data_IF_743092684919
#
_entry.id   IF_743092684919
#
_cell.length_a   1.000
_cell.length_b   1.000
_cell.length_c   1.000
_cell.angle_alpha   90.00
_cell.angle_beta   90.00
_cell.angle_gamma   90.00
#
_symmetry.space_group_name_H-M   'P 1'
#
loop_
_entity.id
_entity.type
_entity.pdbx_description
1 polymer ?
#
# COMPACT_ATOMS: atom_id res chain seq x y z
N UNK A 1 6.32 -3.90 -28.87
CA UNK A 1 5.36 -3.32 -27.80
C UNK A 1 4.49 -4.30 -27.37
N UNK A 2 4.72 -3.89 -26.19
CA UNK A 2 3.34 -5.36 -25.12
C UNK A 2 2.44 -5.51 -25.27
N UNK A 3 1.78 -6.42 -25.02
CA UNK A 3 0.50 -6.75 -25.37
C UNK A 3 -0.71 -5.72 -24.74
N UNK A 4 -0.17 -4.87 -24.13
CA UNK A 4 -1.45 -3.71 -23.36
C UNK A 4 -0.70 -2.47 -23.54
N UNK A 5 -1.63 -1.43 -23.60
CA UNK A 5 -1.45 -0.01 -23.83
C UNK A 5 -1.51 0.59 -22.82
N UNK A 6 -0.58 0.92 -21.81
CA UNK A 6 -0.22 1.26 -20.73
C UNK A 6 -0.61 3.47 -20.66
N UNK A 7 -0.23 4.11 -22.30
CA UNK A 7 0.21 5.24 -22.44
C UNK A 7 -1.25 5.81 -22.84
N UNK A 8 -2.18 4.96 -22.75
CA UNK A 8 -3.42 5.88 -23.21
C UNK A 8 -3.98 6.56 -21.49
N UNK A 9 -4.64 7.62 -21.60
CA UNK A 9 -4.81 8.35 -20.88
C UNK A 9 -6.17 8.22 -20.88
N UNK A 10 -6.22 7.80 -20.07
CA UNK A 10 -8.40 7.49 -19.12
C UNK A 10 -8.80 8.94 -18.56
N UNK A 11 -9.60 9.78 -19.05
CA UNK A 11 -10.40 10.67 -18.12
C UNK A 11 -11.55 10.15 -17.16
N UNK A 12 -10.96 9.94 -16.05
CA UNK A 12 -11.69 9.43 -15.05
C UNK A 12 -12.45 10.81 -14.32
N UNK A 13 -12.60 11.49 -14.83
CA UNK A 13 -13.62 13.06 -14.06
C UNK A 13 -15.30 12.33 -14.17
N UNK A 14 -16.17 12.78 -13.82
CA UNK A 14 -17.79 12.29 -14.07
C UNK A 14 -17.66 11.24 -12.99
N UNK A 15 -16.90 10.54 -12.67
CA UNK A 15 -17.32 8.74 -12.52
C UNK A 15 -17.05 8.57 -10.64
N UNK A 16 -17.29 9.65 -9.57
CA UNK A 16 -17.21 9.81 -8.83
C UNK A 16 -15.67 9.59 -8.21
N UNK A 17 -14.70 9.23 -9.12
CA UNK A 17 -13.40 9.27 -8.30
C UNK A 17 -12.37 9.54 -8.15
N UNK A 18 -12.27 9.51 -6.52
CA UNK A 18 -12.02 9.76 -5.82
C UNK A 18 -10.55 10.66 -5.62
N UNK A 19 -9.86 10.34 -6.74
CA UNK A 19 -8.79 10.92 -6.98
C UNK A 19 -8.72 12.06 -7.81
N UNK A 20 -9.88 12.41 -8.77
CA UNK A 20 -9.60 13.27 -9.89
C UNK A 20 -11.44 14.25 -9.43
N UNK A 21 -12.62 13.83 -8.98
CA UNK A 21 -13.90 14.07 -8.88
C UNK A 21 -14.00 15.47 -7.35
N UNK A 22 -12.85 14.84 -6.37
CA UNK A 22 -13.03 15.42 -5.21
C UNK A 22 -12.31 16.82 -5.08
N UNK A 23 -11.49 17.25 -5.86
CA UNK A 23 -10.38 18.56 -5.74
C UNK A 23 -10.92 19.13 -5.10
N UNK A 24 -12.02 20.07 -5.80
CA UNK A 24 -12.77 20.94 -5.22
C UNK A 24 -13.24 21.18 -3.70
N UNK A 25 -13.93 19.78 -3.14
CA UNK A 25 -13.90 19.58 -2.04
C UNK A 25 -12.84 19.77 -0.54
N UNK A 26 -12.32 18.84 -1.37
CA UNK A 26 -11.17 18.65 -0.70
C UNK A 26 -9.37 19.47 -0.33
N UNK A 27 -9.75 19.86 -1.80
CA UNK A 27 -8.25 21.14 -1.64
C UNK A 27 -8.83 22.37 -2.50
N UNK A 28 -10.30 22.64 -2.53
CA UNK A 28 -10.61 24.31 -2.47
C UNK A 28 -10.27 24.38 -4.59
N UNK A 29 -9.86 23.57 -4.90
CA UNK A 29 -9.04 23.61 -6.33
C UNK A 29 -9.85 22.36 -7.34
N UNK A 30 -10.08 22.59 -8.64
CA UNK A 30 -10.26 21.29 -9.84
C UNK A 30 -9.13 21.26 -10.94
N UNK A 31 -8.29 22.09 -10.76
CA UNK A 31 -7.31 22.62 -11.75
C UNK A 31 -6.23 21.44 -11.36
N UNK A 32 -5.99 21.10 -10.65
CA UNK A 32 -5.37 20.18 -10.08
C UNK A 32 -4.33 18.89 -10.74
N UNK A 33 -3.51 18.49 -10.92
CA UNK A 33 -3.46 17.10 -12.02
C UNK A 33 -3.13 16.13 -10.73
N UNK A 34 -3.48 15.01 -10.12
CA UNK A 34 -3.92 14.53 -8.99
C UNK A 34 -2.80 13.23 -8.88
N UNK A 35 -1.52 13.46 -8.22
CA UNK A 35 -1.03 11.69 -7.91
C UNK A 35 -0.73 11.24 -6.31
N UNK A 36 -2.19 11.59 -5.87
CA UNK A 36 -2.23 11.50 -4.32
C UNK A 36 -2.75 10.02 -4.12
N UNK A 37 -3.66 9.55 -4.41
CA UNK A 37 -4.05 8.66 -4.30
C UNK A 37 -3.13 7.27 -4.73
N UNK A 38 -3.30 6.19 -3.66
CA UNK A 38 -2.94 4.73 -4.35
C UNK A 38 -3.69 4.02 -5.07
N UNK A 39 -4.35 4.40 -6.15
CA UNK A 39 -4.81 3.90 -7.09
C UNK A 39 -3.78 4.14 -8.63
N UNK A 40 -4.20 3.31 -9.54
CA UNK A 40 -3.71 3.45 -10.55
C UNK A 40 -4.45 3.88 -12.38
N UNK A 41 -3.61 4.70 -13.13
CA UNK A 41 -4.86 5.42 -13.92
C UNK A 41 -4.81 4.04 -15.63
N UNK A 42 -4.65 2.75 -15.27
CA UNK A 42 -4.69 1.81 -16.02
C UNK A 42 -6.03 1.10 -16.09
N UNK A 43 -6.62 0.84 -17.56
CA UNK A 43 -7.44 0.20 -17.68
C UNK A 43 -7.43 -1.50 -17.31
N UNK A 44 -8.34 -2.15 -16.44
CA UNK A 44 -7.86 -3.35 -16.75
C UNK A 44 -8.21 -4.04 -18.16
N UNK A 45 -7.34 -5.14 -18.06
CA UNK A 45 -7.37 -6.24 -19.47
C UNK A 45 -8.58 -7.16 -19.75
N UNK A 46 -9.19 -7.17 -21.25
CA UNK A 46 -10.22 -7.47 -21.36
C UNK A 46 -10.25 -8.97 -20.76
N UNK A 47 -9.43 -9.80 -20.66
CA UNK A 47 -9.80 -10.91 -20.32
C UNK A 47 -10.21 -10.75 -18.84
N UNK A 48 -9.89 -10.05 -18.04
CA UNK A 48 -10.73 -9.52 -17.00
C UNK A 48 -12.18 -9.09 -16.91
N UNK A 49 -11.88 -7.84 -17.69
CA UNK A 49 -13.78 -7.45 -17.57
C UNK A 49 -14.42 -7.90 -18.47
N UNK A 50 -14.50 -9.11 -19.64
CA UNK A 50 -15.28 -10.18 -19.80
C UNK A 50 -16.09 -10.89 -18.84
N UNK A 51 -15.19 -11.27 -17.53
CA UNK A 51 -15.84 -12.13 -16.66
C UNK A 51 -16.59 -11.13 -15.72
N UNK A 52 -16.72 -9.97 -15.53
CA UNK A 52 -17.17 -9.08 -15.06
C UNK A 52 -18.04 -8.53 -15.53
N UNK A 53 -18.66 -8.44 -17.00
CA UNK A 53 -19.68 -8.37 -18.44
C UNK A 53 -20.34 -9.56 -17.59
N UNK A 54 -20.24 -10.91 -18.11
CA UNK A 54 -20.42 -12.20 -17.62
C UNK A 54 -21.45 -12.06 -16.26
N UNK A 55 -21.03 -11.72 -15.65
CA UNK A 55 -21.61 -11.66 -14.04
C UNK A 55 -22.33 -10.26 -14.32
N UNK A 56 -22.52 -9.17 -14.58
CA UNK A 56 -23.10 -8.04 -14.53
C UNK A 56 -24.19 -8.93 -15.92
N UNK A 57 -24.42 -9.44 -16.69
CA UNK A 57 -25.06 -9.74 -17.94
C UNK A 57 -26.43 -10.94 -17.43
N UNK A 58 -25.50 -11.77 -15.95
CA UNK A 58 -26.33 -12.50 -15.35
C UNK A 58 -27.29 -11.83 -14.44
N UNK A 59 -27.02 -11.25 -14.37
CA UNK A 59 -28.35 -9.74 -13.55
C UNK A 59 -28.85 -10.17 -12.25
N UNK A 60 -28.18 -11.00 -11.49
CA UNK A 60 -28.76 -11.66 -9.93
C UNK A 60 -27.59 -11.46 -9.24
N UNK A 61 -27.93 -10.50 -8.47
CA UNK A 61 -26.76 -10.08 -7.11
C UNK A 61 -26.87 -10.44 -5.94
N UNK A 62 -27.08 -11.47 -5.74
CA UNK A 62 -27.43 -12.06 -4.46
C UNK A 62 -26.31 -12.52 -3.42
N UNK A 63 -26.84 -12.90 -2.52
CA UNK A 63 -25.34 -12.90 -1.14
C UNK A 63 -24.26 -14.19 -1.86
N UNK A 64 -23.61 -13.84 -1.66
CA UNK A 64 -22.25 -14.74 -2.24
C UNK A 64 -21.22 -15.45 -1.05
N UNK A 65 -21.18 -16.66 -0.92
CA UNK A 65 -19.50 -16.92 -0.40
C UNK A 65 -18.80 -17.73 -1.31
N UNK A 66 -17.40 -17.65 -0.84
CA UNK A 66 -16.34 -18.47 -1.63
C UNK A 66 -16.54 -19.70 -1.56
N UNK A 67 -16.27 -20.27 -2.43
CA UNK A 67 -15.96 -21.51 -3.27
C UNK A 67 -14.52 -22.16 -3.65
N UNK A 68 -14.47 -23.96 -3.72
CA UNK A 68 -12.84 -23.83 -3.35
C UNK A 68 -12.10 -22.97 -4.34
N UNK A 69 -12.91 -22.91 -5.84
CA UNK A 69 -12.27 -21.96 -6.77
C UNK A 69 -11.30 -20.45 -6.60
N UNK A 70 -11.99 -20.54 -5.05
CA UNK A 70 -12.03 -19.25 -4.82
C UNK A 70 -10.26 -19.43 -4.44
N UNK A 71 -9.99 -20.03 -3.51
CA UNK A 71 -8.62 -20.82 -2.57
C UNK A 71 -7.82 -20.93 -3.76
N UNK A 72 -8.12 -21.76 -4.68
CA UNK A 72 -7.64 -22.52 -5.82
C UNK A 72 -7.07 -21.30 -6.62
N UNK A 73 -7.75 -20.40 -6.81
CA UNK A 73 -7.25 -19.20 -7.41
C UNK A 73 -6.15 -18.05 -6.45
N UNK A 74 -5.99 -18.25 -5.49
CA UNK A 74 -5.37 -17.52 -4.56
C UNK A 74 -3.98 -18.19 -4.24
N UNK A 75 -4.35 -19.82 -4.27
CA UNK A 75 -2.99 -20.77 -4.24
C UNK A 75 -2.35 -20.76 -5.73
N UNK A 76 -3.10 -20.61 -6.67
CA UNK A 76 -2.25 -20.63 -7.98
C UNK A 76 -1.69 -19.30 -8.12
N UNK A 77 -1.77 -17.92 -7.36
CA UNK A 77 -1.14 -16.55 -7.43
C UNK A 77 -0.14 -17.17 -6.57
N UNK A 78 -0.21 -17.06 -5.24
CA UNK A 78 0.65 -17.27 -4.35
C UNK A 78 1.89 -18.44 -4.36
N UNK A 79 1.79 -19.43 -5.17
CA UNK A 79 2.35 -20.39 -5.45
C UNK A 79 3.26 -20.02 -6.31
N UNK A 80 2.76 -19.59 -7.61
CA UNK A 80 3.47 -19.10 -9.10
C UNK A 80 4.34 -18.18 -9.05
N UNK A 81 3.67 -16.78 -7.81
CA UNK A 81 4.66 -15.79 -7.62
C UNK A 81 5.44 -15.44 -6.91
N UNK A 82 4.83 -15.87 -5.03
CA UNK A 82 5.87 -16.29 -4.09
C UNK A 82 6.45 -17.16 -3.20
N UNK A 83 5.93 -18.20 -3.96
CA UNK A 83 6.48 -19.46 -3.69
C UNK A 83 5.54 -20.36 -2.22
N UNK A 84 4.71 -19.96 -2.02
CA UNK A 84 3.98 -20.50 -0.61
C UNK A 84 2.65 -21.08 -1.28
N UNK A 85 1.81 -21.76 -0.24
CA UNK A 85 0.26 -21.69 -0.36
C UNK A 85 -0.53 -21.54 1.02
N UNK A 86 -2.07 -21.44 0.57
CA UNK A 86 -2.36 -21.28 2.11
C UNK A 86 -3.67 -22.28 1.77
N UNK A 87 -3.96 -22.57 3.34
CA UNK A 87 -5.06 -23.87 3.72
C UNK A 87 -6.56 -22.57 3.79
N UNK A 88 -7.70 -22.85 3.12
CA UNK A 88 -9.23 -22.38 3.19
C UNK A 88 -9.35 -21.92 4.36
N UNK A 89 -9.24 -22.72 5.39
CA UNK A 89 -9.55 -22.45 6.85
C UNK A 89 -8.92 -21.43 7.14
N UNK A 90 -7.28 -20.65 6.75
CA UNK A 90 -6.39 -19.96 7.44
C UNK A 90 -7.29 -18.34 6.85
N UNK A 91 -8.58 -18.52 6.23
CA UNK A 91 -9.11 -17.18 5.06
C UNK A 91 -10.24 -16.50 5.77
N UNK A 92 -10.09 -15.10 6.43
CA UNK A 92 -11.69 -14.49 6.74
C UNK A 92 -11.25 -13.57 5.68
N UNK A 93 -12.61 -13.42 5.07
CA UNK A 93 -12.67 -11.96 4.20
C UNK A 93 -13.46 -11.14 4.74
N UNK A 94 -12.63 -9.50 4.39
CA UNK A 94 -13.06 -8.43 5.09
C UNK A 94 -13.43 -7.56 4.10
N UNK A 95 -14.32 -6.35 4.33
CA UNK A 95 -14.44 -4.88 3.60
C UNK A 95 -12.95 -4.38 3.48
N UNK A 96 -12.51 -4.66 2.59
CA UNK A 96 -11.37 -3.51 2.49
C UNK A 96 -10.21 -3.91 3.36
N UNK A 97 -8.55 -3.51 3.46
CA UNK A 97 -7.74 -3.82 4.31
C UNK A 97 -7.70 -2.92 5.57
N UNK A 98 -7.83 -1.43 5.41
CA UNK A 98 -8.43 -0.78 6.57
C UNK A 98 -9.73 -1.07 7.36
N UNK A 99 -10.19 -1.81 7.06
CA UNK A 99 -11.56 -2.79 7.40
C UNK A 99 -11.33 -3.70 8.71
N UNK A 100 -10.20 -4.30 8.17
CA UNK A 100 -9.83 -5.39 8.29
C UNK A 100 -8.51 -5.11 9.74
N UNK A 101 -7.80 -4.28 9.53
CA UNK A 101 -6.60 -3.59 10.02
C UNK A 101 -7.32 -3.44 11.53
N UNK A 102 -8.81 -2.66 11.85
CA UNK A 102 -9.27 -1.92 12.28
C UNK A 102 -10.23 -3.22 13.39
N UNK A 103 -10.72 -4.43 12.41
CA UNK A 103 -11.73 -5.07 13.21
C UNK A 103 -9.96 -5.78 13.81
N UNK A 104 -9.00 -6.34 13.59
CA UNK A 104 -7.64 -6.93 13.91
C UNK A 104 -6.68 -6.30 15.22
N UNK A 105 -7.14 -4.80 15.40
CA UNK A 105 -6.81 -3.92 16.76
C UNK A 105 -7.48 -4.42 17.31
N UNK A 106 -8.77 -4.19 17.19
CA UNK A 106 -10.35 -5.01 18.25
C UNK A 106 -9.80 -6.67 18.88
N UNK A 107 -9.85 -7.33 17.92
CA UNK A 107 -9.65 -8.98 17.95
C UNK A 107 -8.50 -9.18 19.07
N UNK A 108 -7.21 -8.24 18.85
CA UNK A 108 -5.86 -9.15 19.46
C UNK A 108 -5.38 -8.04 20.24
N UNK A 109 -6.06 -6.78 20.53
CA UNK A 109 -5.60 -5.70 21.86
C UNK A 109 -6.64 -5.67 22.48
N UNK A 110 -7.13 -5.01 23.83
CA UNK A 110 -7.59 -4.08 24.44
C UNK A 110 -7.62 -2.45 24.54
N UNK A 111 -8.59 -2.38 24.90
CA UNK A 111 -8.12 -0.44 25.05
C UNK A 111 -7.14 -0.43 25.99
N UNK A 112 -6.36 0.78 25.49
CA UNK A 112 -5.19 1.22 26.41
C UNK A 112 -4.07 0.28 25.82
N UNK A 113 -3.84 -0.56 25.28
CA UNK A 113 -3.13 -1.52 24.82
C UNK A 113 -1.85 -0.64 24.04
N UNK A 114 -0.34 -1.06 24.32
CA UNK A 114 0.11 -0.42 23.08
C UNK A 114 0.66 -1.48 21.53
N UNK A 115 -0.03 -0.47 20.39
CA UNK A 115 0.35 -1.29 19.20
C UNK A 115 1.57 -0.12 18.67
N UNK A 116 2.64 -1.02 17.64
CA UNK A 116 3.73 -0.51 17.23
C UNK A 116 3.29 -0.05 15.48
N UNK A 117 3.92 0.86 15.36
CA UNK A 117 4.40 1.13 13.95
C UNK A 117 5.31 1.56 13.42
N UNK A 118 6.18 1.44 12.18
CA UNK A 118 7.09 2.37 11.21
C UNK A 118 7.33 2.93 10.85
N UNK A 119 7.13 3.92 11.60
CA UNK A 119 7.11 5.70 10.28
C UNK A 119 8.34 5.94 9.43
N UNK A 120 8.22 6.92 8.19
CA UNK A 120 7.59 7.33 7.56
C UNK A 120 6.23 5.45 7.52
N UNK A 121 5.19 5.12 7.63
CA UNK A 121 4.44 4.61 6.89
C UNK A 121 2.99 4.95 6.99
N UNK A 122 2.08 4.70 5.99
CA UNK A 122 0.45 4.04 5.47
C UNK A 122 -0.05 4.68 6.88
N UNK A 123 -0.57 5.86 6.85
CA UNK A 123 -1.43 6.99 7.79
C UNK A 123 -2.42 5.97 8.30
N UNK A 124 -3.29 5.06 7.87
CA UNK A 124 -4.24 4.81 8.36
C UNK A 124 -4.08 3.89 9.31
N UNK A 125 -2.83 3.11 9.16
CA UNK A 125 -1.89 2.36 10.32
C UNK A 125 -2.31 3.10 11.96
N UNK A 126 -1.63 3.82 11.94
CA UNK A 126 -1.71 5.32 12.82
C UNK A 126 -2.97 5.13 13.37
N UNK A 127 -4.09 5.18 12.41
CA UNK A 127 -5.09 5.99 12.61
C UNK A 127 -6.28 4.65 13.13
N UNK A 128 -5.94 3.69 12.70
CA UNK A 128 -7.01 2.68 13.36
C UNK A 128 -5.97 2.20 14.61
N UNK A 129 -5.24 2.20 14.84
CA UNK A 129 -4.82 2.17 16.78
C UNK A 129 -5.65 3.46 17.38
N UNK A 130 -5.14 4.62 17.30
CA UNK A 130 -5.80 5.94 17.80
C UNK A 130 -7.51 5.73 18.20
N UNK A 131 -7.83 5.44 16.82
CA UNK A 131 -9.13 5.86 16.21
C UNK A 131 -10.11 4.43 17.95
N UNK A 132 -9.50 3.59 17.59
CA UNK A 132 -9.72 2.31 18.57
C UNK A 132 -8.74 2.53 19.98
N UNK A 133 -8.72 3.42 20.58
CA UNK A 133 -8.26 3.77 22.06
C UNK A 133 -7.18 3.24 22.35
N UNK A 134 -5.85 2.61 21.38
CA UNK A 134 -5.18 1.57 21.59
C UNK A 134 -4.12 3.32 21.40
N UNK A 135 -2.73 2.64 22.49
CA UNK A 135 -1.62 3.71 22.74
C UNK A 135 -0.72 3.35 21.10
N UNK A 136 -0.56 4.48 19.98
CA UNK A 136 0.54 4.06 19.69
C UNK A 136 2.05 4.45 19.57
N UNK A 137 3.01 3.32 19.19
CA UNK A 137 4.47 3.19 19.82
C UNK A 137 5.04 3.58 18.40
N UNK A 138 5.40 4.67 18.26
CA UNK A 138 6.14 4.29 16.94
C UNK A 138 7.64 4.16 17.10
N UNK A 139 8.25 3.44 15.91
CA UNK A 139 9.54 2.69 15.74
C UNK A 139 9.92 3.62 14.91
N UNK A 140 10.65 4.65 14.96
CA UNK A 140 11.21 5.49 13.92
C UNK A 140 12.03 4.54 12.87
N UNK A 141 12.08 4.76 11.69
CA UNK A 141 12.61 4.16 10.53
C UNK A 141 13.98 5.16 10.19
N UNK A 142 15.20 4.56 10.62
CA UNK A 142 16.70 5.30 10.52
C UNK A 142 16.28 6.09 8.63
N UNK A 143 16.73 6.97 8.55
CA UNK A 143 16.60 7.42 7.48
C UNK A 143 18.57 7.84 7.19
N UNK A 144 19.21 6.97 6.38
CA UNK A 144 20.58 7.34 5.92
C UNK A 144 20.93 7.27 4.98
N UNK A 145 21.94 8.33 3.99
CA UNK A 145 22.48 7.86 2.69
C UNK A 145 21.30 7.69 1.26
N UNK A 146 20.53 8.07 1.96
CA UNK A 146 18.72 7.90 0.77
C UNK A 146 18.26 7.11 0.72
N UNK A 147 18.16 6.31 1.72
CA UNK A 147 17.91 4.91 2.33
C UNK A 147 17.30 4.50 3.59
N UNK A 148 15.84 3.96 3.61
CA UNK A 148 15.55 3.36 5.11
C UNK A 148 16.10 2.17 5.48
N UNK A 149 16.00 2.08 6.71
CA UNK A 149 16.60 1.11 7.63
C UNK A 149 15.63 0.90 8.91
N UNK A 150 15.28 -0.35 9.55
CA UNK A 150 14.89 -0.97 10.70
C UNK A 150 16.16 -0.92 11.64
N UNK A 151 15.72 0.02 13.11
CA UNK A 151 16.33 -0.14 14.14
C UNK A 151 15.98 -1.13 14.72
N UNK A 152 16.30 -2.89 14.89
CA UNK A 152 15.97 -3.63 15.54
C UNK A 152 16.93 -3.55 17.24
N UNK A 153 17.39 -3.14 18.04
CA UNK A 153 17.55 -2.71 18.78
C UNK A 153 16.81 -2.08 19.20
N UNK A 154 16.70 -0.96 18.91
CA UNK A 154 15.37 0.35 19.02
C UNK A 154 14.04 -0.05 19.35
N UNK A 155 13.82 -1.20 18.03
CA UNK A 155 12.41 -1.78 17.88
C UNK A 155 12.49 -2.83 19.27
N UNK A 156 13.09 -3.41 19.61
CA UNK A 156 13.18 -4.87 20.60
C UNK A 156 13.20 -4.14 22.22
N UNK A 157 13.84 -2.89 22.15
CA UNK A 157 13.79 -2.27 23.65
C UNK A 157 12.35 -1.52 23.66
N UNK A 158 11.76 -0.94 22.80
CA UNK A 158 10.02 -0.09 22.73
C UNK A 158 9.38 -1.41 22.85
N UNK A 159 9.16 -2.62 22.47
CA UNK A 159 8.48 -3.14 22.48
C UNK A 159 8.46 -3.92 23.92
N UNK A 160 9.55 -4.02 24.47
CA UNK A 160 9.87 -4.83 26.28
C UNK A 160 8.51 -3.20 27.03
N UNK A 161 9.37 -1.61 26.83
CA UNK A 161 9.02 -1.20 27.62
C UNK A 161 7.77 -0.69 27.54
N UNK A 162 7.11 -0.28 26.78
CA UNK A 162 5.67 -0.49 26.29
C UNK A 162 5.07 -1.48 26.46
N UNK A 163 5.47 -2.56 26.42
CA UNK A 163 4.91 -3.40 26.29
C UNK A 163 3.78 -3.97 25.20
N UNK A 164 4.51 -3.75 24.02
CA UNK A 164 3.71 -4.21 22.65
C UNK A 164 3.03 -4.98 22.73
N UNK A 165 1.71 -5.19 22.21
CA UNK A 165 0.68 -6.11 21.85
C UNK A 165 0.87 -6.71 20.56
N UNK A 166 0.83 -6.21 19.71
CA UNK A 166 1.07 -5.95 17.90
C UNK A 166 1.41 -4.61 17.22
N UNK A 167 2.12 -5.07 16.06
CA UNK A 167 3.38 -4.90 15.44
C UNK A 167 2.25 -4.15 13.86
N UNK A 168 1.85 -3.95 13.20
CA UNK A 168 1.51 -3.55 12.30
C UNK A 168 2.77 -3.07 11.06
N UNK A 169 2.83 -3.90 10.18
CA UNK A 169 4.17 -3.76 9.18
C UNK A 169 3.95 -4.03 8.01
N UNK A 170 4.14 -3.29 7.11
CA UNK A 170 4.10 -3.06 5.75
C UNK A 170 5.41 -3.87 4.69
N UNK A 171 5.48 -4.83 3.64
CA UNK A 171 6.10 -5.32 2.69
C UNK A 171 5.46 -5.84 1.66
N UNK A 172 5.60 -5.10 0.44
CA UNK A 172 6.83 -3.60 0.57
C UNK A 172 6.36 -2.56 1.11
N UNK A 173 6.96 -1.56 1.68
CA UNK A 173 6.83 -0.57 2.76
C UNK A 173 6.30 1.03 2.25
N UNK A 174 5.16 1.19 2.26
CA UNK A 174 4.57 2.54 1.62
C UNK A 174 4.96 3.13 2.52
N UNK A 175 5.60 4.79 2.35
CA UNK A 175 5.76 5.31 1.36
C UNK A 175 6.90 5.13 1.06
N UNK A 176 7.72 4.74 1.83
CA UNK A 176 9.25 4.54 1.49
C UNK A 176 9.98 3.64 0.02
N UNK A 177 9.37 2.40 -0.36
CA UNK A 177 9.32 1.72 -1.14
C UNK A 177 10.27 0.98 -0.82
N UNK A 178 10.84 0.72 0.24
CA UNK A 178 11.62 -0.61 0.69
C UNK A 178 10.66 -2.01 0.80
N UNK A 179 11.78 -3.31 0.06
CA UNK A 179 11.58 -4.34 -0.33
C UNK A 179 12.14 -4.95 0.90
N UNK A 180 11.85 -5.18 2.43
CA UNK A 180 12.53 -5.78 3.18
C UNK A 180 12.87 -7.38 2.95
N UNK A 181 14.53 -7.37 3.09
CA UNK A 181 14.83 -8.56 3.02
C UNK A 181 14.33 -10.01 3.55
N UNK A 182 14.82 -11.00 3.15
CA UNK A 182 14.44 -12.21 4.42
C UNK A 182 15.33 -11.96 5.73
N UNK A 183 16.36 -11.56 5.77
CA UNK A 183 16.94 -11.32 7.39
C UNK A 183 16.28 -10.31 8.08
N UNK A 184 15.64 -9.41 7.23
CA UNK A 184 15.09 -8.20 8.02
C UNK A 184 13.93 -8.59 8.47
N UNK A 185 12.52 -9.71 7.43
CA UNK A 185 11.75 -9.98 7.91
C UNK A 185 12.09 -11.40 9.17
N UNK A 186 12.71 -11.66 9.25
CA UNK A 186 12.92 -13.04 10.00
C UNK A 186 13.88 -12.71 11.79
N UNK A 187 14.50 -11.03 11.65
CA UNK A 187 14.80 -10.38 12.74
C UNK A 187 13.37 -10.06 13.49
N UNK A 188 12.57 -9.77 12.38
CA UNK A 188 11.53 -8.77 12.90
C UNK A 188 10.47 -9.92 13.41
N UNK A 189 10.17 -10.79 12.78
CA UNK A 189 9.82 -11.84 13.41
C UNK A 189 10.17 -12.75 14.62
N UNK A 190 11.26 -12.92 14.55
CA UNK A 190 12.12 -13.15 15.66
C UNK A 190 11.57 -12.11 17.34
N UNK A 191 11.93 -11.23 17.39
CA UNK A 191 11.52 -10.04 18.45
C UNK A 191 10.25 -10.55 18.25
N UNK A 192 9.31 -10.04 17.77
CA UNK A 192 7.80 -10.45 17.84
C UNK A 192 7.56 -11.96 18.50
N UNK A 193 8.02 -12.77 18.10
CA UNK A 193 8.00 -13.86 18.57
C UNK A 193 8.44 -14.17 19.82
N UNK A 194 9.42 -13.33 20.39
CA UNK A 194 10.30 -13.29 21.47
C UNK A 194 9.47 -12.45 22.37
N UNK A 195 8.43 -11.83 22.56
CA UNK A 195 8.03 -11.26 23.25
C UNK A 195 6.27 -11.16 23.36
N UNK A 196 6.06 -12.17 22.27
CA UNK A 196 4.28 -12.54 22.07
C UNK A 196 3.97 -11.38 21.44
N UNK A 197 4.31 -10.67 20.51
CA UNK A 197 3.60 -9.96 19.74
C UNK A 197 2.89 -10.21 18.26
N UNK A 198 1.67 -9.97 18.24
CA UNK A 198 0.49 -10.14 17.37
C UNK A 198 1.63 -9.26 15.60
N UNK A 199 2.17 -10.11 14.73
CA UNK A 199 2.81 -9.20 13.78
C UNK A 199 1.50 -8.95 12.76
N UNK A 200 1.22 -8.06 12.36
CA UNK A 200 -0.06 -7.72 11.57
C UNK A 200 0.58 -7.50 10.14
N UNK A 201 0.64 -7.66 9.02
CA UNK A 201 1.52 -7.54 7.71
C UNK A 201 0.67 -7.19 6.87
N UNK A 202 0.55 -6.37 6.46
CA UNK A 202 0.24 -5.84 4.84
C UNK A 202 1.17 -5.90 3.80
N UNK A 203 1.07 -7.01 2.73
CA UNK A 203 1.59 -7.45 1.88
C UNK A 203 1.00 -6.49 0.86
N UNK A 204 -0.08 -5.37 0.44
CA UNK A 204 -0.77 -5.04 -0.71
C UNK A 204 0.51 -4.47 -2.05
N UNK A 205 1.37 -4.14 -1.75
CA UNK A 205 1.95 -3.84 -2.47
C UNK A 205 3.04 -4.74 -3.46
N UNK A 206 2.97 -6.23 -2.61
CA UNK A 206 3.53 -7.20 -3.18
C UNK A 206 4.17 -7.90 -4.39
N UNK A 207 3.13 -7.61 -5.57
CA UNK A 207 3.39 -7.61 -7.28
C UNK A 207 4.27 -6.97 -7.86
N UNK A 208 4.76 -5.32 -6.86
CA UNK A 208 5.28 -4.18 -7.61
C UNK A 208 6.83 -4.32 -6.84
N UNK A 209 7.69 -5.31 -7.63
CA UNK A 209 8.68 -5.39 -7.22
C UNK A 209 9.91 -5.50 -8.35
N UNK A 210 11.10 -4.47 -8.03
CA UNK A 210 11.63 -3.84 -9.13
C UNK A 210 12.97 -4.73 -9.22
N UNK A 211 13.70 -4.62 -10.34
CA UNK A 211 14.78 -5.78 -10.74
C UNK A 211 16.27 -5.29 -9.44
N UNK A 212 16.59 -6.07 -9.18
CA UNK A 212 17.79 -6.24 -8.31
C UNK A 212 17.18 -6.47 -6.53
N UNK A 213 15.67 -6.62 -6.50
CA UNK A 213 15.19 -7.39 -5.49
C UNK A 213 14.49 -8.23 -5.35
N UNK A 214 14.01 -8.86 -4.31
CA UNK A 214 13.28 -10.18 -4.05
C UNK A 214 12.23 -10.00 -3.39
N UNK A 215 11.08 -10.23 -3.38
CA UNK A 215 9.62 -10.03 -2.33
C UNK A 215 10.08 -11.29 -1.55
N UNK A 216 10.08 -11.29 -0.24
CA UNK A 216 10.02 -12.21 1.04
C UNK A 216 8.47 -11.99 1.85
N UNK A 217 7.53 -13.06 1.31
CA UNK A 217 6.34 -13.11 1.92
C UNK A 217 6.65 -13.77 3.63
N UNK A 218 5.96 -13.42 4.74
CA UNK A 218 5.91 -13.96 6.01
C UNK A 218 5.48 -15.01 5.83
N UNK A 219 4.45 -15.49 5.21
CA UNK A 219 4.50 -16.67 4.87
C UNK A 219 5.65 -17.53 4.24
N UNK A 220 6.89 -17.39 3.35
CA UNK A 220 7.85 -17.74 3.62
C UNK A 220 8.85 -18.25 4.67
N UNK A 221 8.88 -17.82 5.62
CA UNK A 221 9.80 -17.55 6.74
C UNK A 221 9.31 -18.99 7.54
N UNK A 222 10.13 -19.33 8.54
CA UNK A 222 9.73 -20.68 9.50
C UNK A 222 8.83 -20.50 9.85
N UNK A 223 7.87 -21.88 9.86
CA UNK A 223 6.37 -21.85 10.04
C UNK A 223 6.31 -21.77 11.68
N UNK A 224 7.18 -21.43 12.68
CA UNK A 224 6.80 -21.37 13.90
C UNK A 224 6.71 -19.92 14.09
N UNK A 225 6.99 -18.89 13.42
CA UNK A 225 6.48 -17.47 13.15
C UNK A 225 4.23 -17.26 12.69
N UNK A 226 4.01 -18.90 11.73
CA UNK A 226 2.61 -18.74 11.97
C UNK A 226 1.79 -18.65 13.16
N UNK A 227 2.39 -18.47 14.52
CA UNK A 227 1.82 -18.75 15.80
C UNK A 227 1.83 -16.67 16.10
N UNK A 228 2.51 -16.06 15.26
CA UNK A 228 2.11 -14.74 15.22
C UNK A 228 1.93 -14.18 14.27
N UNK A 229 1.21 -14.53 13.28
CA UNK A 229 1.46 -13.62 11.92
C UNK A 229 -0.56 -13.77 11.93
N UNK A 230 -0.93 -12.51 10.98
CA UNK A 230 -2.12 -12.08 10.55
C UNK A 230 -1.40 -11.27 9.06
N UNK A 231 -2.13 -11.50 8.41
CA UNK A 231 -1.08 -11.70 6.92
C UNK A 231 -2.36 -10.70 6.36
N UNK A 232 -2.47 -9.49 5.54
CA UNK A 232 -3.77 -9.26 5.08
C UNK A 232 -3.27 -8.72 3.63
N UNK A 233 -3.87 -9.57 3.03
CA UNK A 233 -4.00 -9.91 1.05
C UNK A 233 -5.25 -9.27 -0.07
N UNK A 234 -4.64 -8.84 -0.82
CA UNK A 234 -5.98 -7.92 -1.83
C UNK A 234 -5.26 -7.98 -2.91
N UNK A 235 -5.93 -8.18 -4.32
CA UNK A 235 -5.55 -7.59 -5.76
C UNK A 235 -5.92 -6.57 -6.09
N UNK A 236 -6.60 -5.36 -4.82
CA UNK A 236 -6.77 -4.58 -4.93
C UNK A 236 -5.38 -3.22 -5.60
N UNK A 237 -4.44 -3.50 -4.93
CA UNK A 237 -3.74 -2.63 -5.66
C UNK A 237 -2.74 -2.95 -6.96
N UNK A 238 -2.53 -4.58 -7.02
CA UNK A 238 -1.93 -5.24 -8.37
C UNK A 238 -2.92 -4.69 -9.56
N UNK A 239 -4.18 -4.92 -9.25
CA UNK A 239 -5.41 -4.83 -10.43
C UNK A 239 -6.28 -3.52 -10.30
N UNK A 240 -5.86 -2.66 -9.61
CA UNK A 240 -6.81 -1.40 -9.41
C UNK A 240 -8.12 -1.43 -8.91
N UNK A 241 -8.66 -2.79 -8.26
CA UNK A 241 -9.94 -3.39 -8.02
C UNK A 241 -9.86 -2.96 -6.67
N UNK A 242 -9.55 -2.14 -6.28
CA UNK A 242 -9.60 -1.52 -4.37
C UNK A 242 -10.90 -1.03 -4.42
N UNK A 243 -11.58 -0.21 -5.42
CA UNK A 243 -12.58 0.04 -5.31
C UNK A 243 -14.33 -1.19 -4.95
N UNK A 244 -13.74 -2.20 -5.65
CA UNK A 244 -15.07 -3.39 -5.21
C UNK A 244 -14.36 -3.99 -3.54
N UNK A 245 -13.13 -3.93 -3.10
CA UNK A 245 -13.00 -3.70 -1.60
C UNK A 245 -12.91 -5.48 -1.25
N UNK A 246 -12.08 -6.41 -2.34
CA UNK A 246 -12.03 -7.94 -1.67
C UNK A 246 -10.34 -7.36 -0.48
N UNK A 247 -10.42 -8.05 0.64
CA UNK A 247 -9.54 -8.44 1.11
C UNK A 247 -9.65 -9.69 1.73
N UNK A 248 -8.74 -10.37 1.80
CA UNK A 248 -8.34 -11.87 2.15
C UNK A 248 -7.26 -11.38 3.86
N UNK A 249 -7.87 -11.64 4.99
CA UNK A 249 -7.20 -12.13 5.93
C UNK A 249 -6.73 -13.46 6.30
N UNK A 250 -5.35 -13.40 6.14
CA UNK A 250 -4.97 -15.19 6.26
C UNK A 250 -4.02 -15.20 7.62
N UNK A 251 -4.91 -15.86 8.70
CA UNK A 251 -4.15 -16.15 9.86
C UNK A 251 -4.35 -17.86 9.86
N UNK A 252 -2.76 -18.32 10.04
CA UNK A 252 -2.52 -20.05 10.21
C UNK A 252 -2.99 -20.29 11.85
N UNK A 253 -2.53 -19.75 12.44
CA UNK A 253 -2.92 -19.66 14.04
C UNK A 253 -4.60 -19.45 14.40
N UNK A 254 -4.66 -20.78 14.90
CA UNK A 254 -6.34 -21.29 15.00
C UNK A 254 -6.83 -20.52 15.90
N UNK A 255 -6.28 -19.90 17.49
CA UNK A 255 -6.85 -19.22 18.45
C UNK A 255 -6.44 -17.53 18.07
N UNK A 256 -5.85 -17.35 16.95
CA UNK A 256 -6.07 -15.81 16.59
C UNK A 256 -6.96 -15.79 15.78
N UNK A 257 -7.12 -16.78 14.58
CA UNK A 257 -8.29 -16.61 13.62
C UNK A 257 -9.44 -16.67 14.62
N UNK A 258 -9.58 -17.43 15.16
CA UNK A 258 -11.05 -17.14 15.90
C UNK A 258 -11.31 -15.64 16.75
N UNK A 259 -10.15 -15.24 17.60
CA UNK A 259 -10.56 -13.82 18.01
C UNK A 259 -10.62 -13.29 17.01
N UNK A 260 -9.92 -13.26 15.97
CA UNK A 260 -10.70 -11.95 14.49
C UNK A 260 -11.71 -12.53 14.28
N UNK A 261 -12.10 -13.95 13.77
CA UNK A 261 -13.58 -13.93 13.51
C UNK A 261 -14.51 -13.63 14.26
N UNK A 262 -14.47 -13.59 15.45
CA UNK A 262 -15.42 -12.89 16.69
C UNK A 262 -15.41 -11.54 16.81
N UNK A 263 -14.46 -11.12 16.62
CA UNK A 263 -14.45 -9.56 16.36
C UNK A 263 -15.26 -9.08 15.10
N UNK A 264 -14.88 -9.87 14.05
CA UNK A 264 -15.60 -9.73 12.17
C UNK A 264 -17.31 -9.73 12.66
N UNK A 265 -17.96 -11.39 13.43
CA UNK A 265 -19.15 -11.09 13.90
C UNK A 265 -19.31 -9.79 14.35
N UNK A 266 -19.10 -9.59 15.56
CA UNK A 266 -19.52 -8.43 16.55
C UNK A 266 -19.76 -6.70 15.69
N UNK A 267 -18.74 -7.08 14.42
CA UNK A 267 -19.50 -5.93 13.45
C UNK A 267 -20.53 -6.22 12.39
N UNK A 268 -21.23 -7.37 12.86
CA UNK A 268 -22.01 -7.86 11.91
C UNK A 268 -21.48 -7.98 10.30
N UNK A 269 -19.92 -8.27 9.74
CA UNK A 269 -19.93 -8.50 8.50
C UNK A 269 -19.76 -10.43 8.53
N UNK A 270 -20.23 -10.60 7.51
CA UNK A 270 -20.60 -12.08 7.21
C UNK A 270 -20.47 -12.37 6.19
N UNK A 271 -20.30 -11.57 5.07
CA UNK A 271 -19.84 -11.89 3.21
C UNK A 271 -19.55 -10.69 2.71
N UNK A 272 -18.14 -11.10 2.10
CA UNK A 272 -17.42 -10.49 1.20
C UNK A 272 -18.46 -10.24 -0.03
N UNK A 273 -18.17 -8.79 -1.01
CA UNK A 273 -18.51 -8.46 -1.57
C UNK A 273 -18.32 -9.41 -2.97
N UNK A 274 -19.58 -9.68 -4.03
CA UNK A 274 -19.52 -10.47 -4.75
C UNK A 274 -18.74 -10.54 -5.75
N UNK A 275 -18.38 -8.90 -6.42
CA UNK A 275 -17.63 -8.41 -7.44
C UNK A 275 -16.54 -8.61 -6.87
N UNK A 276 -16.38 -8.27 -5.34
CA UNK A 276 -14.97 -8.26 -4.88
C UNK A 276 -14.16 -9.74 -4.96
N UNK A 277 -15.19 -10.92 -4.48
CA UNK A 277 -14.76 -12.08 -4.85
C UNK A 277 -14.65 -12.24 -6.08
N UNK A 278 -15.26 -12.39 -7.00
CA UNK A 278 -15.17 -12.29 -8.89
C UNK A 278 -13.95 -11.80 -9.09
N UNK A 279 -13.28 -10.47 -8.20
CA UNK A 279 -12.26 -9.78 -8.88
C UNK A 279 -10.76 -10.73 -8.23
N UNK A 280 -10.98 -11.56 -7.19
CA UNK A 280 -9.74 -12.23 -6.66
C UNK A 280 -9.44 -13.40 -7.63
N UNK A 281 -10.69 -14.03 -7.92
CA UNK A 281 -10.74 -15.28 -8.80
C UNK A 281 -10.09 -14.88 -10.25
N UNK A 282 -10.82 -14.08 -10.79
CA UNK A 282 -10.26 -13.47 -12.29
C UNK A 282 -9.32 -12.84 -12.24
N UNK A 283 -8.92 -11.78 -11.47
CA UNK A 283 -7.66 -11.43 -11.79
C UNK A 283 -6.30 -12.30 -11.32
N UNK A 284 -6.43 -13.10 -10.05
CA UNK A 284 -5.31 -14.24 -10.43
C UNK A 284 -5.03 -15.69 -10.69
N UNK A 285 -6.38 -15.95 -11.49
CA UNK A 285 -5.99 -16.48 -12.69
C UNK A 285 -5.76 -16.38 -13.88
N UNK A 286 -6.11 -14.87 -14.43
CA UNK A 286 -6.39 -14.32 -15.85
C UNK A 286 -4.96 -13.21 -15.72
N UNK A 287 -4.58 -12.48 -15.29
CA UNK A 287 -3.83 -11.09 -15.09
C UNK A 287 -2.19 -11.26 -15.03
N UNK A 288 -1.48 -12.22 -14.90
CA UNK A 288 -0.43 -12.66 -14.70
C UNK A 288 1.07 -12.02 -16.18
N UNK A 289 0.26 -11.92 -17.11
CA UNK A 289 1.06 -10.95 -18.43
C UNK A 289 0.73 -9.88 -18.00
N UNK A 290 -0.75 -9.35 -17.84
CA UNK A 290 -1.06 -7.80 -17.69
C UNK A 290 0.06 -7.09 -16.19
N UNK A 291 0.43 -7.89 -15.39
CA UNK A 291 0.50 -7.47 -13.97
C UNK A 291 2.28 -7.85 -14.39
N UNK A 292 2.69 -8.40 -15.31
CA UNK A 292 4.39 -8.52 -15.46
C UNK A 292 4.67 -6.95 -16.40
N UNK A 293 3.78 -7.00 -17.50
CA UNK A 293 4.21 -5.84 -18.06
C UNK A 293 3.31 -4.47 -17.57
N UNK A 294 3.07 -4.61 -16.69
CA UNK A 294 2.65 -3.20 -15.79
C UNK A 294 3.63 -2.94 -15.51
N UNK A 295 4.38 -3.61 -14.76
CA UNK A 295 5.32 -3.53 -13.22
C UNK A 295 6.28 -2.92 -14.46
N UNK A 296 6.80 -3.80 -15.47
CA UNK A 296 8.07 -2.78 -16.03
C UNK A 296 7.91 -1.78 -16.66
N UNK A 297 6.57 -1.18 -17.09
CA UNK A 297 6.00 -0.06 -17.51
C UNK A 297 6.15 0.98 -16.26
N UNK A 298 5.75 0.88 -15.34
CA UNK A 298 5.82 1.35 -13.70
C UNK A 298 7.44 1.89 -13.20
N UNK A 299 7.85 0.49 -13.80
CA UNK A 299 9.73 0.76 -13.62
C UNK A 299 10.21 1.53 -14.29
N UNK A 300 10.06 1.71 -15.79
CA UNK A 300 10.38 2.84 -16.79
C UNK A 300 10.00 4.30 -16.03
N UNK A 301 8.31 4.38 -15.89
CA UNK A 301 8.64 5.35 -14.92
C UNK A 301 9.04 6.33 -13.81
N UNK A 302 9.49 5.31 -12.74
CA UNK A 302 10.26 5.44 -11.57
C UNK A 302 11.48 6.05 -12.15
N UNK A 303 12.52 5.37 -13.56
CA UNK A 303 13.52 5.39 -13.81
C UNK A 303 13.58 6.72 -14.46
N UNK A 304 12.48 7.29 -15.43
CA UNK A 304 12.87 8.70 -16.02
C UNK A 304 12.25 9.78 -14.96
N UNK A 305 11.52 9.57 -13.58
CA UNK A 305 11.21 10.56 -12.45
C UNK A 305 13.07 10.93 -11.44
N UNK A 306 13.51 9.32 -11.34
CA UNK A 306 14.81 9.54 -10.85
C UNK A 306 16.03 10.53 -11.59
N UNK A 307 15.62 9.60 -13.02
CA UNK A 307 16.71 10.76 -14.02
C UNK A 307 16.05 11.98 -13.77
N UNK A 308 15.17 12.40 -13.94
CA UNK A 308 14.16 13.93 -13.83
C UNK A 308 15.11 14.70 -12.77
N UNK A 309 14.40 14.12 -11.57
CA UNK A 309 14.93 14.82 -10.37
C UNK A 309 16.09 14.89 -10.45
N UNK A 310 17.26 14.03 -9.81
CA UNK A 310 18.72 14.05 -10.11
C UNK A 310 19.07 15.57 -11.31
N UNK A 311 19.03 15.38 -12.26
CA UNK A 311 18.83 16.62 -13.47
C UNK A 311 18.61 18.42 -13.32
N UNK A 312 17.45 17.98 -12.49
CA UNK A 312 16.45 19.37 -12.27
C UNK A 312 16.36 20.02 -11.59
N UNK A 313 16.16 18.99 -10.05
CA UNK A 313 16.03 19.61 -8.59
C UNK A 313 17.09 19.02 -7.73
N UNK A 314 18.36 19.83 -8.01
CA UNK A 314 19.83 19.44 -7.24
C UNK A 314 19.95 20.07 -5.68
N UNK A 315 18.99 20.09 -5.21
CA UNK A 315 18.65 20.00 -3.67
C UNK A 315 17.76 19.19 -3.29
N UNK A 316 16.89 18.50 -4.15
CA UNK A 316 15.91 17.66 -4.03
C UNK A 316 16.40 15.66 -4.20
N UNK A 317 16.38 14.81 -3.11
CA UNK A 317 16.45 13.39 -3.30
C UNK A 317 15.00 12.51 -3.44
N UNK A 318 15.11 11.61 -4.18
CA UNK A 318 14.39 11.25 -4.67
C UNK A 318 14.93 9.47 -3.64
N UNK A 319 13.97 9.45 -3.02
CA UNK A 319 14.79 7.68 -2.19
C UNK A 319 14.35 6.90 -3.71
N UNK A 320 15.07 5.83 -3.75
CA UNK A 320 15.10 4.70 -4.47
C UNK A 320 14.25 3.90 -4.72
N UNK A 321 13.35 4.01 -4.89
CA UNK A 321 11.92 2.54 -4.48
C UNK A 321 12.40 1.09 -4.57
N UNK A 322 12.65 0.40 -3.85
CA UNK A 322 12.88 -1.20 -4.62
C UNK A 322 11.63 -1.93 -4.94
N UNK A 323 10.21 -1.24 -4.52
CA UNK A 323 9.43 -1.76 -5.28
C UNK A 323 8.26 -0.36 -4.82
N UNK A 324 6.73 -1.15 -4.97
CA UNK A 324 5.63 0.30 -4.90
C UNK A 324 5.81 0.68 -6.10
N UNK A 325 5.09 1.60 -6.64
CA UNK A 325 4.33 2.54 -7.71
C UNK A 325 4.00 4.04 -6.65
N UNK A 326 4.44 4.20 -5.66
CA UNK A 326 4.84 5.55 -4.99
C UNK A 326 5.93 5.43 -4.39
N UNK A 327 6.27 7.00 -5.39
CA UNK A 327 7.67 7.53 -5.11
C UNK A 327 7.90 8.49 -3.67
N UNK A 328 8.60 8.05 -2.96
CA UNK A 328 8.82 9.22 -2.13
C UNK A 328 10.47 9.99 -2.42
N UNK A 329 10.31 11.56 -2.63
CA UNK A 329 11.06 12.27 -2.61
C UNK A 329 11.48 13.51 -1.11
N UNK A 330 12.57 13.49 -1.21
CA UNK A 330 12.92 14.37 0.21
C UNK A 330 13.25 16.02 -0.54
N UNK A 331 12.55 16.84 -0.47
CA UNK A 331 12.35 18.06 -0.35
C UNK A 331 13.31 19.24 0.48
N UNK A 332 13.81 18.68 1.46
CA UNK A 332 14.34 19.17 2.81
C UNK A 332 15.97 20.00 2.20
N UNK A 333 16.39 19.67 1.11
CA UNK A 333 17.57 20.42 1.02
C UNK A 333 17.59 21.64 0.58
N UNK A 334 15.82 22.06 0.33
CA UNK A 334 15.16 23.28 -0.11
C UNK A 334 15.04 24.39 1.07
N UNK A 335 15.11 23.82 2.31
CA UNK A 335 14.65 24.27 3.69
C UNK A 335 13.32 25.17 3.90
N UNK A 336 12.56 24.72 2.72
CA UNK A 336 11.05 25.07 2.78
C UNK A 336 10.54 24.69 4.07
N UNK A 337 9.43 25.01 4.80
CA UNK A 337 8.37 24.77 5.59
C UNK A 337 7.27 23.85 5.40
N UNK A 338 6.94 23.02 5.56
CA UNK A 338 5.34 22.34 5.54
C UNK A 338 4.59 23.02 4.89
N UNK A 339 4.18 23.90 5.09
CA UNK A 339 3.39 24.97 4.64
C UNK A 339 3.89 25.72 3.15
N UNK A 340 4.94 26.03 3.24
CA UNK A 340 5.66 26.59 1.68
C UNK A 340 5.99 25.58 0.78
N UNK A 341 6.45 24.17 0.84
CA UNK A 341 6.27 22.92 0.38
C UNK A 341 4.73 22.91 0.13
N UNK A 342 3.93 22.61 0.77
CA UNK A 342 2.51 22.27 0.05
C UNK A 342 2.04 23.45 -0.62
N UNK A 343 2.25 24.38 -0.11
CA UNK A 343 1.86 26.07 -1.09
C UNK A 343 2.33 25.99 -2.40
N UNK A 344 3.57 25.75 -2.84
CA UNK A 344 4.51 25.35 -3.72
C UNK A 344 3.44 24.11 -4.76
N UNK A 345 3.53 22.94 -3.62
CA UNK A 345 3.02 21.53 -4.55
C UNK A 345 1.47 22.20 -5.08
N UNK A 346 0.98 22.54 -4.44
CA UNK A 346 -0.70 23.10 -4.61
C UNK A 346 -1.16 24.22 -5.26
N UNK A 347 -0.33 25.37 -4.97
CA UNK A 347 -0.75 26.57 -5.64
C UNK A 347 0.13 26.93 -6.94
N UNK A 348 1.73 26.44 -6.97
CA UNK A 348 1.94 27.55 -8.19
C UNK A 348 2.27 26.31 -9.01
N UNK A 349 2.94 24.73 -8.09
CA UNK A 349 3.06 23.68 -9.54
C UNK A 349 1.98 22.86 -10.11
N UNK A 350 0.32 23.36 -9.38
CA UNK A 350 -0.87 22.77 -9.77
C UNK A 350 -0.88 21.07 -9.66
N UNK A 351 0.01 20.56 -8.04
CA UNK A 351 -0.29 19.45 -7.86
C UNK A 351 -0.68 18.26 -6.91
N UNK A 352 -1.24 17.75 -7.04
CA UNK A 352 -1.98 17.46 -5.57
C UNK A 352 -1.66 15.67 -5.12
N UNK A 353 -0.48 16.02 -4.59
CA UNK A 353 0.37 14.81 -4.08
C UNK A 353 -0.17 14.51 -2.22
N UNK A 354 0.34 13.31 -2.23
CA UNK A 354 0.66 13.52 -0.20
C UNK A 354 1.81 13.84 0.21
N UNK A 355 1.29 14.75 1.43
CA UNK A 355 2.33 15.43 1.55
C UNK A 355 3.03 14.65 3.12
N UNK A 356 4.18 14.48 2.89
CA UNK A 356 4.90 13.51 3.71
C UNK A 356 5.08 13.85 5.45
N UNK A 357 4.20 14.88 5.82
CA UNK A 357 3.75 14.79 7.55
C UNK A 357 2.80 14.29 7.63
N UNK A 358 1.67 13.51 6.89
CA UNK A 358 0.91 12.71 6.99
C UNK A 358 1.20 11.35 7.26
N UNK A 359 2.22 11.06 7.08
CA UNK A 359 3.05 9.31 7.33
C UNK A 359 3.74 9.44 8.43
N UNK A 360 4.07 10.84 8.98
CA UNK A 360 5.28 10.50 10.24
C UNK A 360 5.22 11.92 10.60
N UNK A 361 5.94 13.12 11.56
CA UNK A 361 5.92 14.85 11.78
C UNK A 361 7.09 14.69 11.24
N UNK A 362 8.45 13.88 11.59
CA UNK A 362 9.63 14.05 10.62
C UNK A 362 9.93 14.09 9.08
N UNK A 363 9.09 13.74 8.85
CA UNK A 363 8.68 13.95 7.30
C UNK A 363 8.39 14.96 6.58
N UNK A 364 7.95 15.60 7.22
CA UNK A 364 7.28 17.02 6.62
C UNK A 364 7.89 17.23 5.56
N UNK A 365 9.19 17.67 4.99
CA UNK A 365 9.75 17.85 3.71
C UNK A 365 9.89 17.20 2.57
N UNK A 366 8.71 16.09 2.76
CA UNK A 366 8.80 14.82 1.90
C UNK A 366 7.34 15.14 1.13
N UNK A 367 7.67 14.38 0.11
CA UNK A 367 5.99 14.50 -1.02
C UNK A 367 6.03 12.80 -1.95
N UNK A 368 4.97 12.34 -1.78
CA UNK A 368 4.74 11.09 -2.47
C UNK A 368 4.29 10.76 -3.44
N UNK A 369 4.33 10.79 -4.71
CA UNK A 369 4.48 10.87 -5.87
C UNK A 369 3.78 9.13 -6.51
N UNK A 370 2.54 9.61 -6.72
CA UNK A 370 1.59 7.82 -7.61
C UNK A 370 2.06 7.93 -9.38
N UNK A 371 3.01 7.04 -9.42
CA UNK A 371 3.79 7.08 -10.72
C UNK A 371 3.01 5.77 -11.57
N UNK A 372 1.95 5.59 -11.04
CA UNK A 372 1.39 4.04 -11.46
C UNK A 372 0.13 4.91 -12.63
N UNK A 373 0.22 5.68 -13.30
CA UNK A 373 -0.57 6.26 -14.68
C UNK A 373 0.38 6.85 -15.91
N UNK A 374 -0.12 6.76 -17.00
CA UNK A 374 0.44 7.06 -17.84
C UNK A 374 1.90 8.00 -17.96
N UNK A 375 3.10 7.70 -18.78
CA UNK A 375 4.21 8.51 -19.37
C UNK A 375 3.69 9.72 -18.80
N UNK A 376 3.23 10.50 -19.95
CA UNK A 376 3.09 11.78 -20.19
C UNK A 376 2.55 12.86 -18.93
N UNK A 377 1.73 11.88 -18.13
CA UNK A 377 1.20 12.52 -16.56
C UNK A 377 2.71 12.27 -15.96
N UNK A 378 3.17 11.79 -15.85
CA UNK A 378 4.48 11.93 -14.96
C UNK A 378 5.76 13.07 -15.74
N UNK A 379 5.46 12.79 -16.80
CA UNK A 379 6.06 14.06 -17.58
C UNK A 379 5.67 15.61 -16.89
N UNK A 380 4.46 15.75 -17.33
CA UNK A 380 3.68 16.84 -16.88
C UNK A 380 3.85 17.49 -15.63
N UNK A 381 3.84 16.05 -14.66
CA UNK A 381 3.91 16.71 -12.96
C UNK A 381 5.09 17.27 -12.89
N UNK A 382 6.07 16.70 -13.37
CA UNK A 382 7.56 17.13 -12.87
C UNK A 382 7.78 18.30 -14.18
N UNK A 383 7.58 18.74 -14.97
CA UNK A 383 7.39 19.64 -16.15
C UNK A 383 7.00 21.22 -15.32
N UNK A 384 5.60 20.93 -14.59
CA UNK A 384 4.77 21.69 -13.29
C UNK A 384 5.88 22.13 -12.61
N UNK A 385 6.25 21.14 -11.38
CA UNK A 385 6.82 21.30 -10.63
C UNK A 385 8.08 22.09 -10.52
N UNK A 386 8.71 21.98 -12.22
CA UNK A 386 10.65 22.29 -12.02
C UNK A 386 9.82 23.76 -12.41
N UNK A 387 9.21 24.53 -13.41
CA UNK A 387 8.58 25.42 -13.79
C UNK A 387 8.53 26.34 -12.28
N UNK A 388 7.39 25.78 -11.33
CA UNK A 388 7.04 26.47 -10.07
C UNK A 388 8.04 26.48 -9.46
N UNK A 389 9.19 25.68 -9.36
CA UNK A 389 10.02 26.00 -8.45
C UNK A 389 10.89 26.83 -8.54
N UNK A 390 11.88 26.51 -9.92
CA UNK A 390 12.18 28.26 -10.37
C UNK A 390 11.95 29.20 -10.14
N UNK A 391 10.30 29.58 -10.54
CA UNK A 391 9.72 30.88 -10.13
C UNK A 391 9.90 31.37 -8.87
N UNK A 392 9.55 30.28 -8.03
CA UNK A 392 9.76 30.16 -6.71
C UNK A 392 10.89 30.73 -5.89
N UNK A 393 12.00 29.91 -6.33
CA UNK A 393 13.52 30.46 -5.88
C UNK A 393 14.03 31.99 -6.93
N UNK A 394 13.58 32.10 -7.45
CA UNK A 394 13.92 33.64 -8.30
C UNK A 394 12.82 34.92 -7.41
N UNK A 395 12.34 34.75 -6.80
CA UNK A 395 11.50 35.66 -6.28
C UNK A 395 11.51 35.55 -4.53
N UNK A 396 12.91 34.79 -4.20
CA UNK A 396 13.41 34.70 -3.10
C UNK A 396 15.01 35.25 -2.96
#
# INVERSE_FOLDING_TARGET
MGKYNFDEVIDRHGTDCLKYDFGMKRKGRDDLLPLWVADMDFRLPDEILDEFHKRIDHGIFGYTDPLDEYFDAMNHWFSTRYGYTIKPEWVTLGAGIVYALGTSVKAFTEEGDAMMVMQPVYYPFSEVIKNDGRKLVNCQLRYENNRYSIDFEKMEQMIKEENVKALIFCNPHNPVGRVWTREEMEKVAEICLKYNVIWMIDEMHCDFIFPGHEFTSCMNLDKKFHEIIALYSSPGKTFNVAGLQPANIIIPNEELRKKYQWANTQAAYSQGSLMGQLAVKVCYTKGADWVDELVEYIYENVKYMSRYVKENFPKAKMVEPEGTYLVWVDFSGYGFSNEELEHLMLEEAKLWLDSGIIFGPETAQFERFNVACPRVMVEQALTQLKNALDKHLAEK
#
